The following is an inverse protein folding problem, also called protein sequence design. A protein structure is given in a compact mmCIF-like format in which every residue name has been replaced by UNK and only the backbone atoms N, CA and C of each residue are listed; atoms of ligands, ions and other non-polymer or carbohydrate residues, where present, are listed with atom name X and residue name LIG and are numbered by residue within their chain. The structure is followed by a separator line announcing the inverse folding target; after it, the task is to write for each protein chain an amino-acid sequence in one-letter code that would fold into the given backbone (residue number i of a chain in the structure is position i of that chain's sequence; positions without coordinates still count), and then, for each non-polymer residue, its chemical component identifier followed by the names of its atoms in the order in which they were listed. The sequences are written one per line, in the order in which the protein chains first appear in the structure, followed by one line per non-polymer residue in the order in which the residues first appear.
data_IF_787008864017
#
_entry.id   IF_787008864017
#
_cell.length_a   1.000
_cell.length_b   1.000
_cell.length_c   1.000
_cell.angle_alpha   90.00
_cell.angle_beta   90.00
_cell.angle_gamma   90.00
#
_symmetry.space_group_name_H-M   'P 1'
#
loop_
_entity.id
_entity.type
_entity.pdbx_description
1 polymer ?
#
# COMPACT_ATOMS: atom_id res chain seq x y z
N UNK A 1 6.55 13.24 -4.44
CA UNK A 1 5.55 13.77 -4.01
C UNK A 1 4.43 13.44 -3.40
N UNK A 2 4.33 14.78 -2.09
CA UNK A 2 3.07 14.23 -1.04
C UNK A 2 2.27 14.51 -1.23
N UNK A 3 0.88 13.90 -1.28
CA UNK A 3 -0.28 14.07 -1.76
C UNK A 3 -0.62 14.81 -0.05
N UNK A 4 -0.93 16.09 -0.01
CA UNK A 4 -1.53 16.94 0.60
C UNK A 4 -3.45 16.16 1.09
N UNK A 5 -3.74 15.92 0.45
CA UNK A 5 -5.01 16.05 0.24
C UNK A 5 -5.39 14.06 0.60
N UNK A 6 -5.78 13.93 1.48
CA UNK A 6 -6.20 12.64 1.78
C UNK A 6 -7.81 12.29 1.40
N UNK A 7 -8.11 11.80 0.92
CA UNK A 7 -9.90 11.02 0.69
C UNK A 7 -10.24 10.65 2.24
N UNK A 8 -11.42 10.82 2.79
CA UNK A 8 -12.13 10.89 3.64
C UNK A 8 -13.81 10.66 3.68
N UNK A 9 -14.59 9.99 5.04
CA UNK A 9 -15.72 9.14 4.71
C UNK A 9 -16.39 10.37 4.02
N UNK A 10 -16.29 11.67 3.89
CA UNK A 10 -17.16 13.01 3.45
C UNK A 10 -16.73 13.14 2.55
N UNK A 11 -15.04 13.12 2.04
CA UNK A 11 -14.97 13.12 0.28
C UNK A 11 -14.14 12.22 -0.11
N UNK A 12 -14.96 10.92 -0.84
CA UNK A 12 -14.28 9.72 -1.11
C UNK A 12 -13.32 9.28 -2.33
N UNK A 13 -13.27 10.64 -3.04
CA UNK A 13 -12.77 10.94 -4.16
C UNK A 13 -11.57 11.88 -4.10
N UNK A 14 -11.20 12.53 -3.06
CA UNK A 14 -10.60 14.05 -2.68
C UNK A 14 -9.18 13.94 -2.98
N UNK A 15 -8.63 12.64 -2.84
CA UNK A 15 -7.38 12.34 -3.59
C UNK A 15 -6.98 12.29 -5.14
N UNK A 16 -8.03 11.36 -5.22
CA UNK A 16 -7.53 11.26 -7.03
C UNK A 16 -8.33 13.03 -7.64
N UNK A 17 -8.98 13.81 -6.84
CA UNK A 17 -9.48 15.33 -7.60
C UNK A 17 -8.09 16.01 -7.27
N UNK A 18 -7.31 15.85 -6.04
CA UNK A 18 -6.27 16.53 -5.55
C UNK A 18 -5.19 16.24 -6.75
N UNK A 19 -4.81 15.17 -7.04
CA UNK A 19 -4.25 14.35 -7.83
C UNK A 19 -4.17 14.69 -9.37
N UNK A 20 -5.50 14.37 -9.86
CA UNK A 20 -5.57 15.34 -11.04
C UNK A 20 -5.79 16.86 -11.65
N UNK A 21 -5.67 17.33 -10.65
CA UNK A 21 -5.05 18.48 -11.09
C UNK A 21 -3.99 18.94 -11.55
N UNK A 22 -3.87 19.50 -12.82
CA UNK A 22 -2.82 20.01 -13.90
C UNK A 22 -1.65 20.10 -13.07
N UNK A 23 -1.06 21.18 -12.27
CA UNK A 23 -0.02 21.38 -11.82
C UNK A 23 0.30 20.04 -10.95
N UNK A 24 -0.81 19.47 -10.21
CA UNK A 24 -0.02 18.23 -9.14
C UNK A 24 0.41 17.15 -10.19
N UNK A 25 -0.34 16.74 -11.06
CA UNK A 25 -0.33 15.96 -12.05
C UNK A 25 1.20 15.72 -12.51
N UNK A 26 1.18 17.26 -13.28
CA UNK A 26 2.56 17.39 -13.59
C UNK A 26 3.75 17.46 -12.85
N UNK A 27 3.61 18.03 -11.45
CA UNK A 27 4.63 17.60 -10.41
C UNK A 27 4.89 16.15 -9.98
N UNK A 28 4.36 15.37 -10.25
CA UNK A 28 3.89 13.51 -9.95
C UNK A 28 4.50 13.26 -10.92
N UNK A 29 4.52 13.22 -12.18
CA UNK A 29 5.26 13.16 -13.56
C UNK A 29 6.65 13.54 -13.41
N UNK A 30 7.25 14.80 -13.32
CA UNK A 30 8.34 15.38 -12.80
C UNK A 30 9.31 14.50 -12.03
N UNK A 31 8.94 14.26 -10.59
CA UNK A 31 9.03 13.43 -9.25
C UNK A 31 9.23 12.34 -10.27
N UNK A 32 8.69 11.80 -10.87
CA UNK A 32 9.10 10.44 -11.22
C UNK A 32 9.95 10.03 -11.51
N UNK A 33 10.40 11.05 -13.14
CA UNK A 33 11.61 11.41 -13.31
C UNK A 33 12.92 11.34 -12.79
N UNK A 34 12.69 12.64 -11.95
CA UNK A 34 13.75 13.09 -10.67
C UNK A 34 14.06 12.33 -9.82
N UNK A 35 13.15 11.13 -9.41
CA UNK A 35 13.27 9.81 -8.73
C UNK A 35 14.18 9.58 -8.95
N UNK A 36 14.17 9.07 -9.91
CA UNK A 36 15.62 7.84 -10.36
C UNK A 36 16.90 8.59 -10.88
N UNK A 37 16.71 9.65 -11.50
CA UNK A 37 18.03 10.77 -12.10
C UNK A 37 18.66 11.02 -10.85
N UNK A 38 18.15 11.50 -9.02
CA UNK A 38 18.56 12.07 -8.52
C UNK A 38 19.52 10.58 -7.24
N UNK A 39 18.28 9.43 -7.51
CA UNK A 39 19.17 8.46 -7.22
C UNK A 39 20.46 7.92 -8.18
N UNK A 40 20.82 8.62 -8.92
CA UNK A 40 22.67 8.14 -9.71
C UNK A 40 23.63 8.73 -8.47
N UNK A 41 22.96 9.08 -7.46
CA UNK A 41 23.94 9.32 -6.51
C UNK A 41 24.38 8.59 -5.23
N UNK A 42 23.37 7.66 -5.10
CA UNK A 42 23.54 6.36 -4.09
C UNK A 42 23.48 5.50 -4.90
N UNK A 43 23.58 4.72 -6.57
CA UNK A 43 23.86 3.55 -6.42
C UNK A 43 24.82 3.66 -7.81
N UNK A 44 25.65 2.39 -7.56
CA UNK A 44 26.77 2.18 -8.41
C UNK A 44 26.06 2.08 -9.97
N UNK A 45 25.04 2.52 -10.42
CA UNK A 45 24.51 1.93 -11.73
C UNK A 45 24.11 3.74 -12.51
N UNK A 46 24.23 3.30 -14.06
CA UNK A 46 23.56 4.63 -14.70
C UNK A 46 22.13 4.46 -14.64
N UNK A 47 22.09 5.57 -15.11
CA UNK A 47 19.82 6.23 -15.43
C UNK A 47 20.11 6.72 -16.80
N UNK A 48 19.10 6.26 -17.43
CA UNK A 48 18.53 7.22 -18.49
C UNK A 48 16.89 7.53 -18.34
N UNK A 49 16.88 8.66 -18.96
CA UNK A 49 15.26 8.99 -18.43
C UNK A 49 14.72 9.01 -19.93
N UNK A 50 13.79 8.47 -20.43
CA UNK A 50 13.14 8.52 -21.80
C UNK A 50 12.16 9.26 -21.66
N UNK A 51 11.92 10.38 -21.61
CA UNK A 51 10.24 11.12 -20.88
C UNK A 51 9.16 11.30 -21.77
N UNK A 52 9.85 11.19 -23.43
CA UNK A 52 8.39 11.37 -24.10
C UNK A 52 8.03 9.73 -24.70
N UNK A 53 8.26 8.62 -24.38
CA UNK A 53 8.37 7.61 -24.36
C UNK A 53 7.59 7.24 -23.16
N UNK A 54 7.39 7.77 -21.62
CA UNK A 54 7.15 7.73 -20.32
C UNK A 54 8.04 6.49 -19.85
N UNK A 55 9.22 6.31 -19.41
CA UNK A 55 9.80 5.61 -18.90
C UNK A 55 11.43 6.01 -18.94
N UNK A 56 11.78 5.16 -17.28
CA UNK A 56 13.65 5.64 -16.88
C UNK A 56 13.95 3.72 -17.38
N UNK A 57 15.02 3.73 -17.31
CA UNK A 57 15.76 2.50 -17.43
C UNK A 57 16.74 2.89 -16.91
N UNK A 58 16.91 1.88 -15.70
CA UNK A 58 18.17 1.89 -14.47
C UNK A 58 18.89 0.36 -14.53
N UNK A 59 20.10 1.23 -14.47
CA UNK A 59 21.04 -0.32 -14.74
C UNK A 59 21.36 -0.81 -13.58
N UNK A 60 20.74 -2.00 -12.71
CA UNK A 60 21.15 -2.76 -11.84
C UNK A 60 22.45 -3.02 -12.02
N UNK A 61 23.32 -3.41 -10.71
CA UNK A 61 24.07 -4.88 -10.72
C UNK A 61 23.33 -5.48 -9.89
N UNK A 62 22.98 -6.45 -10.56
CA UNK A 62 22.68 -8.12 -10.04
C UNK A 62 23.66 -8.88 -9.20
N UNK A 63 24.48 -8.69 -9.59
CA UNK A 63 25.98 -9.71 -8.65
C UNK A 63 27.09 -8.69 -8.66
N UNK A 64 27.29 -8.65 -7.56
CA UNK A 64 28.30 -7.61 -7.63
C UNK A 64 29.62 -8.99 -7.41
N UNK A 65 29.57 -9.64 -7.07
CA UNK A 65 30.90 -10.71 -7.40
C UNK A 65 30.90 -11.06 -9.12
N UNK A 66 30.26 -11.38 -9.48
CA UNK A 66 30.41 -11.55 -11.24
C UNK A 66 30.56 -9.75 -12.28
N UNK A 67 30.22 -8.76 -11.25
CA UNK A 67 29.46 -7.53 -12.09
C UNK A 67 28.65 -7.41 -12.98
N UNK A 68 27.75 -8.82 -12.86
CA UNK A 68 26.54 -8.66 -14.04
C UNK A 68 25.52 -7.44 -13.90
N UNK A 69 24.97 -6.54 -14.78
CA UNK A 69 24.29 -5.50 -14.79
C UNK A 69 23.13 -6.33 -15.28
N UNK A 70 21.97 -5.81 -14.88
CA UNK A 70 20.23 -5.86 -15.55
C UNK A 70 19.86 -4.75 -16.26
N UNK A 71 19.18 -4.33 -17.52
CA UNK A 71 18.81 -3.32 -17.58
C UNK A 71 17.33 -3.34 -16.95
N UNK A 72 16.44 -2.90 -16.15
CA UNK A 72 15.33 -2.76 -15.75
C UNK A 72 14.71 -1.67 -16.59
N UNK A 73 13.57 -1.54 -17.27
CA UNK A 73 12.64 -0.52 -17.69
C UNK A 73 11.39 -0.45 -16.94
N UNK A 74 11.38 0.81 -16.41
CA UNK A 74 10.39 1.33 -15.37
C UNK A 74 9.34 2.53 -16.19
N UNK A 75 8.06 1.68 -16.01
CA UNK A 75 7.20 2.95 -17.04
C UNK A 75 6.44 3.71 -15.90
N UNK A 76 6.08 5.08 -16.58
CA UNK A 76 5.32 5.91 -15.68
C UNK A 76 3.93 5.62 -15.78
N UNK A 77 3.94 5.04 -16.68
CA UNK A 77 2.51 4.19 -16.98
C UNK A 77 1.66 3.26 -16.07
N UNK A 78 2.93 2.20 -15.93
CA UNK A 78 2.50 1.31 -14.38
C UNK A 78 2.80 1.44 -13.30
N UNK A 79 3.83 2.99 -13.18
CA UNK A 79 3.40 3.61 -11.62
C UNK A 79 2.41 4.30 -11.04
N UNK A 80 1.95 4.70 -12.21
CA UNK A 80 0.77 6.01 -12.35
C UNK A 80 -0.63 4.56 -11.76
N UNK A 81 -0.46 3.43 -12.87
CA UNK A 81 -1.56 2.57 -12.58
C UNK A 81 -1.73 2.01 -11.03
N UNK A 82 -0.60 1.34 -10.45
CA UNK A 82 -0.36 1.05 -9.33
C UNK A 82 -0.78 2.45 -8.24
N UNK A 83 -0.72 3.81 -8.56
CA UNK A 83 -1.16 4.74 -7.57
C UNK A 83 -2.23 4.72 -7.47
N UNK A 84 -3.32 4.80 -8.76
CA UNK A 84 -4.83 5.03 -8.96
C UNK A 84 -5.41 3.70 -8.54
N UNK A 85 -4.77 2.31 -8.96
CA UNK A 85 -5.00 1.04 -8.37
C UNK A 85 -5.60 1.09 -6.59
N UNK A 86 -4.75 1.94 -6.00
CA UNK A 86 -4.53 1.48 -4.53
C UNK A 86 -5.55 2.83 -3.76
N UNK A 87 -5.79 4.26 -4.54
CA UNK A 87 -6.82 5.15 -4.69
C UNK A 87 -8.43 4.55 -4.87
N UNK A 88 -8.78 3.74 -5.60
CA UNK A 88 -9.61 3.17 -6.31
C UNK A 88 -10.32 2.69 -5.11
N UNK A 89 -9.33 1.12 -4.51
CA UNK A 89 -9.76 0.57 -3.21
C UNK A 89 -10.26 1.34 -1.98
N UNK A 90 -9.35 2.36 -1.73
CA UNK A 90 -9.28 3.69 -0.51
C UNK A 90 -10.28 4.48 -1.18
N UNK A 91 -11.17 4.50 -1.73
CA UNK A 91 -12.03 5.56 -2.00
C UNK A 91 -13.56 4.31 -2.46
N UNK A 92 -13.87 2.95 -2.63
CA UNK A 92 -14.61 2.23 -2.98
C UNK A 92 -15.07 2.00 -1.54
N UNK A 93 -14.15 1.33 -0.58
CA UNK A 93 -13.85 1.27 0.58
C UNK A 93 -14.70 2.60 1.61
N UNK A 94 -14.36 3.67 1.32
CA UNK A 94 -14.80 4.62 2.08
C UNK A 94 -16.38 4.87 1.69
N UNK A 95 -16.61 4.99 0.04
CA UNK A 95 -17.97 4.76 -0.02
C UNK A 95 -18.77 4.09 0.44
N UNK A 96 -18.43 2.52 1.01
CA UNK A 96 -19.10 1.86 1.16
C UNK A 96 -19.34 1.71 2.60
N UNK A 97 -18.38 2.32 3.42
CA UNK A 97 -18.33 2.65 4.84
C UNK A 97 -19.27 3.79 5.40
N UNK A 98 -19.10 5.10 4.77
CA UNK A 98 -20.50 6.11 4.54
C UNK A 98 -21.72 5.78 4.20
N UNK A 99 -21.75 4.73 3.05
CA UNK A 99 -23.39 4.25 3.07
C UNK A 99 -23.60 3.12 4.02
N UNK A 100 -23.18 2.39 4.74
CA UNK A 100 -23.48 1.52 5.73
C UNK A 100 -23.52 2.63 6.74
N UNK A 101 -23.07 3.38 7.04
CA UNK A 101 -22.87 4.43 8.77
C UNK A 101 -24.73 4.97 8.07
N UNK A 102 -24.94 5.90 6.89
CA UNK A 102 -26.01 6.06 6.51
C UNK A 102 -27.09 5.24 6.75
N UNK A 103 -26.76 4.22 6.66
CA UNK A 103 -28.31 3.49 6.81
C UNK A 103 -28.62 2.68 8.33
N UNK A 104 -27.24 2.66 8.87
CA UNK A 104 -27.11 2.28 10.24
C UNK A 104 -28.43 2.95 10.87
N UNK A 105 -28.29 4.40 10.46
CA UNK A 105 -28.74 5.84 10.80
C UNK A 105 -30.41 6.05 10.66
N UNK A 106 -30.54 5.01 9.61
CA UNK A 106 -32.12 5.05 9.22
C UNK A 106 -32.45 5.55 8.16
N UNK A 107 -31.55 6.11 7.67
CA UNK A 107 -31.86 7.25 6.04
C UNK A 107 -31.18 6.49 5.11
N UNK A 108 -31.50 6.46 3.73
CA UNK A 108 -31.33 6.53 2.53
C UNK A 108 -30.10 6.66 2.21
N UNK A 109 -29.47 5.90 1.07
CA UNK A 109 -27.72 6.58 1.19
C UNK A 109 -28.10 7.17 -0.07
N UNK A 110 -28.70 7.03 -1.01
CA UNK A 110 -29.01 7.21 -2.82
C UNK A 110 -28.30 8.95 -2.88
N UNK A 111 -28.61 9.70 -2.03
CA UNK A 111 -28.46 11.36 -2.18
C UNK A 111 -27.05 11.27 -1.70
N UNK A 112 -26.11 10.62 -0.89
CA UNK A 112 -24.53 10.59 -1.11
C UNK A 112 -24.27 9.84 -2.42
N UNK A 113 -24.63 8.77 -2.58
CA UNK A 113 -24.33 7.98 -4.03
C UNK A 113 -24.83 8.85 -5.34
N UNK A 114 -25.62 9.77 -5.65
CA UNK A 114 -25.42 10.52 -6.20
C UNK A 114 -24.62 12.12 -6.75
N UNK A 115 -24.24 12.05 -5.02
CA UNK A 115 -23.25 13.39 -5.16
C UNK A 115 -21.49 12.50 -5.27
N UNK A 116 -21.43 11.57 -5.24
CA UNK A 116 -19.97 10.79 -5.84
C UNK A 116 -20.17 10.58 -7.11
N UNK A 117 -21.61 10.25 -7.36
CA UNK A 117 -21.37 9.78 -8.97
C UNK A 117 -20.96 11.66 -9.98
N UNK A 118 -21.74 11.95 -9.30
CA UNK A 118 -21.41 13.54 -10.08
C UNK A 118 -20.20 14.24 -10.06
N UNK A 119 -19.49 14.14 -8.35
CA UNK A 119 -18.05 14.20 -8.40
C UNK A 119 -16.97 13.34 -9.37
N UNK A 120 -17.49 11.96 -9.34
CA UNK A 120 -16.72 11.06 -10.21
C UNK A 120 -17.07 11.43 -12.32
N UNK A 121 -18.34 11.88 -12.52
CA UNK A 121 -18.40 12.45 -13.37
C UNK A 121 -17.81 13.86 -13.86
N UNK A 122 -17.65 14.72 -12.80
CA UNK A 122 -16.65 16.31 -12.88
C UNK A 122 -15.23 15.96 -13.14
N UNK A 123 -14.54 14.53 -12.55
CA UNK A 123 -13.33 14.31 -12.51
C UNK A 123 -13.22 13.54 -14.01
N UNK A 124 -14.41 13.22 -14.41
CA UNK A 124 -14.11 12.32 -16.15
C UNK A 124 -13.97 13.33 -17.09
N UNK A 125 -14.80 14.11 -16.43
CA UNK A 125 -14.92 15.38 -17.82
C UNK A 125 -13.34 16.52 -17.86
N UNK A 126 -12.89 16.69 -16.75
CA UNK A 126 -11.94 17.19 -16.64
C UNK A 126 -10.45 16.30 -17.03
N UNK A 127 -10.52 15.40 -17.07
CA UNK A 127 -9.29 14.54 -17.56
C UNK A 127 -9.66 14.34 -18.92
N UNK A 128 -10.51 14.39 -19.61
CA UNK A 128 -11.06 14.50 -20.98
C UNK A 128 -10.56 15.66 -21.21
N UNK A 129 -10.38 16.89 -21.04
CA UNK A 129 -10.10 17.91 -21.24
C UNK A 129 -8.66 18.27 -21.54
N UNK A 130 -7.74 17.25 -20.31
CA UNK A 130 -6.20 17.70 -20.32
C UNK A 130 -5.33 16.63 -21.23
N UNK A 131 -5.82 15.44 -21.61
CA UNK A 131 -5.48 14.70 -22.71
C UNK A 131 -4.30 13.50 -21.97
N UNK A 132 -3.54 14.35 -21.59
CA UNK A 132 -2.36 13.44 -21.38
C UNK A 132 -2.92 12.18 -20.16
N UNK A 133 -2.76 11.28 -20.74
CA UNK A 133 -2.81 9.56 -20.17
C UNK A 133 -4.37 9.79 -19.59
N UNK A 134 -5.53 10.22 -20.68
CA UNK A 134 -6.45 9.91 -20.87
C UNK A 134 -6.89 8.52 -20.62
N UNK A 135 -6.18 7.68 -21.34
CA UNK A 135 -6.34 6.04 -21.28
C UNK A 135 -6.02 5.34 -20.61
N UNK A 136 -5.14 5.99 -19.93
CA UNK A 136 -4.62 4.72 -18.14
C UNK A 136 -5.92 5.63 -17.41
N UNK A 137 -6.45 6.77 -17.05
CA UNK A 137 -7.34 7.65 -16.39
C UNK A 137 -8.72 7.15 -16.37
N UNK A 138 -8.85 7.06 -17.71
CA UNK A 138 -10.53 6.97 -17.57
C UNK A 138 -10.60 5.36 -17.49
N UNK A 139 -10.35 4.61 -18.00
CA UNK A 139 -10.54 3.34 -17.99
C UNK A 139 -10.80 3.14 -16.18
N UNK A 140 -10.02 3.62 -15.34
CA UNK A 140 -10.04 3.62 -14.30
C UNK A 140 -11.23 4.39 -13.38
N UNK A 141 -11.17 5.39 -13.67
CA UNK A 141 -12.51 6.08 -13.06
C UNK A 141 -13.96 5.20 -13.53
N UNK A 142 -13.75 5.36 -14.94
CA UNK A 142 -14.88 4.03 -15.01
C UNK A 142 -15.20 2.71 -13.81
N UNK A 143 -13.89 1.98 -13.73
CA UNK A 143 -14.11 0.95 -12.67
C UNK A 143 -14.73 1.77 -11.61
N UNK A 144 -14.68 2.72 -10.77
CA UNK A 144 -15.00 3.78 -9.57
C UNK A 144 -16.60 3.69 -10.25
N UNK A 145 -17.03 3.93 -11.52
CA UNK A 145 -18.38 4.22 -11.90
C UNK A 145 -19.32 3.09 -11.76
N UNK A 146 -18.36 1.81 -12.56
CA UNK A 146 -19.24 0.88 -12.27
C UNK A 146 -19.52 -0.11 -10.99
N UNK A 147 -18.72 0.27 -9.98
CA UNK A 147 -18.53 -0.35 -8.78
C UNK A 147 -19.66 0.13 -8.11
N UNK A 148 -20.07 1.71 -8.62
CA UNK A 148 -21.14 2.67 -7.66
C UNK A 148 -22.56 2.14 -8.12
N UNK A 149 -22.37 1.58 -9.87
CA UNK A 149 -23.69 1.36 -10.30
C UNK A 149 -24.05 -0.21 -9.53
N UNK A 150 -23.28 -0.72 -9.35
CA UNK A 150 -23.58 -2.11 -8.67
C UNK A 150 -24.37 -1.94 -7.06
N UNK A 151 -23.50 -0.97 -6.28
CA UNK A 151 -23.75 -0.91 -4.68
C UNK A 151 -25.41 0.34 -5.13
N UNK A 152 -25.85 0.35 -6.08
CA UNK A 152 -27.25 1.25 -6.37
C UNK A 152 -28.01 -0.25 -6.83
N UNK A 153 -27.66 -0.88 -7.88
CA UNK A 153 -28.77 -1.59 -8.11
C UNK A 153 -29.18 -2.66 -7.10
N UNK A 154 -27.85 -3.18 -6.59
CA UNK A 154 -28.22 -4.21 -5.20
C UNK A 154 -29.22 -3.95 -4.24
N UNK A 155 -30.02 -4.07 -3.60
CA UNK A 155 -30.36 -4.00 -2.37
C UNK A 155 -28.87 -4.62 -1.41
N UNK A 156 -29.01 -3.61 -0.25
CA UNK A 156 -28.16 -4.31 0.62
C UNK A 156 -27.83 -5.93 1.10
N UNK A 157 -27.29 -5.98 -0.05
CA UNK A 157 -26.76 -7.72 0.11
C UNK A 157 -25.48 -7.04 1.19
N UNK A 158 -26.24 -7.66 2.16
CA UNK A 158 -25.27 -7.79 4.18
C UNK A 158 -24.37 -8.66 2.85
N UNK A 159 -23.70 -8.18 1.92
CA UNK A 159 -22.22 -8.34 2.04
C UNK A 159 -21.54 -8.74 2.94
N UNK A 160 -21.14 -10.03 3.21
CA UNK A 160 -21.40 -11.54 4.13
C UNK A 160 -20.15 -10.32 5.21
N UNK A 161 -21.00 -10.04 6.06
CA UNK A 161 -21.05 -9.21 7.22
C UNK A 161 -19.44 -9.01 7.38
N UNK A 162 -19.07 -7.38 6.55
CA UNK A 162 -17.77 -6.99 7.10
C UNK A 162 -18.49 -6.75 8.72
N UNK A 163 -18.47 -7.87 9.42
CA UNK A 163 -18.42 -7.86 11.20
C UNK A 163 -17.17 -7.25 11.13
N UNK A 164 -17.39 -5.96 11.82
CA UNK A 164 -16.28 -5.63 12.79
C UNK A 164 -15.99 -6.80 12.85
N UNK A 165 -14.40 -7.39 12.55
CA UNK A 165 -13.79 -8.82 13.34
C UNK A 165 -13.70 -7.97 14.81
N UNK A 166 -14.37 -7.57 15.46
CA UNK A 166 -14.23 -8.01 17.27
C UNK A 166 -14.16 -9.62 17.09
N UNK A 167 -12.68 -9.44 17.00
CA UNK A 167 -11.89 -10.33 17.27
C UNK A 167 -12.38 -11.81 17.59
N UNK A 168 -12.78 -12.53 16.58
CA UNK A 168 -12.66 -14.14 16.84
C UNK A 168 -10.77 -13.88 17.09
N UNK A 169 -10.98 -14.48 18.43
CA UNK A 169 -8.86 -14.89 18.17
C UNK A 169 -7.85 -15.11 16.86
N UNK A 170 -7.77 -13.91 15.92
CA UNK A 170 -6.92 -14.53 15.25
C UNK A 170 -5.38 -15.08 16.48
N UNK A 171 -4.72 -15.71 14.84
CA UNK A 171 -2.85 -16.38 16.10
C UNK A 171 -2.43 -14.59 16.46
N UNK A 172 -2.82 -13.87 15.76
CA UNK A 172 -2.10 -12.37 16.00
C UNK A 172 -3.55 -11.73 16.44
N UNK A 173 -3.28 -11.13 17.50
CA UNK A 173 -4.30 -10.78 18.37
C UNK A 173 -4.43 -9.00 18.20
N UNK A 174 -4.82 -8.83 16.78
CA UNK A 174 -4.73 -7.69 16.22
C UNK A 174 -5.79 -6.25 17.14
N UNK A 175 -5.17 -5.43 17.25
CA UNK A 175 -6.06 -4.15 17.93
C UNK A 175 -6.27 -3.12 16.72
N UNK A 176 -5.57 -3.43 15.22
CA UNK A 176 -6.19 -2.56 14.29
C UNK A 176 -7.15 -3.13 13.72
N UNK A 177 -8.06 -2.39 12.38
CA UNK A 177 -8.43 -3.17 11.85
C UNK A 177 -8.14 -3.46 10.62
N UNK A 178 -8.87 -4.30 9.70
CA UNK A 178 -8.25 -4.58 8.52
C UNK A 178 -8.28 -3.23 7.18
N UNK A 179 -8.69 -2.23 7.38
CA UNK A 179 -8.07 -0.79 6.89
C UNK A 179 -6.74 -0.83 7.32
N UNK A 180 -6.61 -0.83 8.73
CA UNK A 180 -5.37 -0.13 8.98
C UNK A 180 -4.58 -1.33 8.33
N UNK A 181 -4.38 -2.62 8.57
CA UNK A 181 -3.62 -3.59 8.19
C UNK A 181 -3.28 -3.11 6.60
N UNK A 182 -4.45 -3.28 5.92
CA UNK A 182 -4.08 -2.45 4.34
C UNK A 182 -3.75 -1.27 3.83
N UNK A 183 -3.77 0.19 5.23
CA UNK A 183 -2.61 0.66 5.38
C UNK A 183 -0.82 0.27 5.23
N UNK A 184 -0.53 -0.73 5.92
CA UNK A 184 -0.03 -1.02 6.61
C UNK A 184 1.02 -1.78 5.51
N UNK A 185 0.14 -2.75 4.54
CA UNK A 185 0.43 -3.31 3.31
C UNK A 185 0.85 -2.32 2.25
N UNK A 186 0.32 -1.45 2.37
CA UNK A 186 0.89 -0.59 1.32
C UNK A 186 2.14 0.22 1.77
N UNK A 187 1.94 0.78 3.04
CA UNK A 187 3.55 1.27 3.43
C UNK A 187 4.29 0.01 3.43
N UNK A 188 4.18 -0.87 3.69
CA UNK A 188 5.43 -2.10 3.50
C UNK A 188 5.83 -1.84 2.08
N UNK A 189 4.57 -2.22 0.87
CA UNK A 189 5.31 -2.20 -0.57
C UNK A 189 6.32 -0.47 -0.56
N UNK A 190 5.33 0.66 -0.34
CA UNK A 190 5.83 1.85 -0.45
C UNK A 190 8.00 1.52 -0.16
N UNK A 191 8.00 0.87 1.15
CA UNK A 191 8.98 1.30 1.58
C UNK A 191 9.91 -0.15 1.58
N UNK A 192 9.49 -1.10 0.34
CA UNK A 192 10.02 -2.22 -0.71
C UNK A 192 10.88 -2.81 0.24
N UNK A 193 9.62 -3.27 1.61
CA UNK A 193 9.66 -4.41 2.45
C UNK A 193 9.37 -5.46 2.08
N UNK A 194 8.14 -5.59 1.45
CA UNK A 194 8.12 -6.41 0.87
C UNK A 194 7.52 -6.31 -0.78
N UNK A 195 7.42 -7.63 -1.45
CA UNK A 195 6.81 -7.64 -3.13
C UNK A 195 5.39 -7.75 -3.08
N UNK A 196 5.24 -6.98 -3.74
CA UNK A 196 3.47 -7.10 -4.63
C UNK A 196 3.17 -7.97 -5.42
N UNK A 197 4.15 -8.67 -6.16
CA UNK A 197 3.72 -9.50 -6.67
C UNK A 197 4.39 -10.98 -6.39
N UNK A 198 4.80 -10.75 -5.16
CA UNK A 198 4.76 -12.19 -4.30
C UNK A 198 3.92 -12.60 -3.37
N UNK A 199 3.36 -11.49 -2.64
CA UNK A 199 2.14 -11.25 -1.48
C UNK A 199 0.88 -10.11 -2.29
N UNK A 200 -0.42 -10.84 -2.15
CA UNK A 200 -1.41 -10.04 -2.16
C UNK A 200 -1.45 -8.98 -0.86
N UNK A 201 -2.51 -8.23 -1.33
CA UNK A 201 -2.96 -7.53 0.20
C UNK A 201 -3.86 -8.00 0.67
N UNK A 202 -4.62 -8.87 0.05
CA UNK A 202 -5.23 -10.10 0.22
C UNK A 202 -4.88 -11.22 1.53
N UNK A 203 -3.80 -11.60 1.01
CA UNK A 203 -2.58 -12.45 1.88
C UNK A 203 -1.89 -11.92 2.84
N UNK A 204 -1.51 -10.19 2.55
CA UNK A 204 -1.24 -9.70 3.51
C UNK A 204 -1.84 -9.82 5.00
N UNK A 205 -3.16 -10.04 4.63
CA UNK A 205 -4.46 -9.12 5.33
C UNK A 205 -4.66 -10.60 6.35
N UNK A 206 -4.83 -11.52 5.76
CA UNK A 206 -4.97 -13.64 5.76
C UNK A 206 -3.83 -13.57 6.73
N UNK A 207 -2.72 -13.38 6.31
CA UNK A 207 -1.57 -13.95 7.44
C UNK A 207 -1.82 -13.45 9.27
N UNK A 208 -2.35 -11.48 8.90
CA UNK A 208 -2.52 -11.15 10.36
C UNK A 208 -4.04 -11.23 10.97
N UNK A 209 -4.95 -11.96 9.88
CA UNK A 209 -6.14 -12.29 10.61
C UNK A 209 -6.53 -13.51 11.00
N UNK A 210 -6.07 -14.79 10.33
CA UNK A 210 -6.04 -16.24 10.58
C UNK A 210 -5.87 -16.69 11.64
N UNK A 211 -7.08 -17.27 11.88
CA UNK A 211 -6.77 -17.84 13.65
C UNK A 211 -6.13 -19.27 13.53
N UNK A 212 -5.78 -19.55 12.59
CA UNK A 212 -4.21 -20.65 12.32
C UNK A 212 -3.63 -20.13 11.18
N UNK A 213 -2.30 -20.56 11.52
CA UNK A 213 -0.99 -19.48 10.24
C UNK A 213 -0.73 -20.97 9.53
N UNK A 214 -0.98 -21.47 9.87
CA UNK A 214 -0.96 -23.55 9.20
C UNK A 214 -1.32 -23.62 7.98
N UNK A 215 -2.39 -22.94 8.00
CA UNK A 215 -3.37 -23.21 6.88
C UNK A 215 -3.32 -22.06 6.04
N UNK A 216 -2.62 -21.12 5.92
CA UNK A 216 -2.42 -20.39 5.30
C UNK A 216 -1.57 -20.99 4.53
N UNK A 217 -1.29 -20.92 2.86
CA UNK A 217 -0.35 -20.95 1.54
C UNK A 217 0.40 -19.34 1.47
N UNK A 218 0.36 -18.73 1.54
CA UNK A 218 0.68 -17.15 1.07
C UNK A 218 1.78 -16.76 2.39
N UNK A 219 3.12 -16.60 2.24
CA UNK A 219 3.91 -16.34 3.55
C UNK A 219 4.45 -14.84 2.83
N UNK A 220 4.91 -14.20 4.41
CA UNK A 220 5.73 -12.95 3.95
C UNK A 220 7.15 -13.26 3.58
N UNK A 221 7.37 -13.04 2.43
CA UNK A 221 9.07 -13.09 1.81
C UNK A 221 9.33 -11.49 2.03
N UNK A 222 9.90 -11.05 2.79
CA UNK A 222 10.57 -9.47 3.14
C UNK A 222 12.02 -9.58 1.73
N UNK A 223 11.32 -8.20 0.94
CA UNK A 223 12.34 -7.97 -0.38
C UNK A 223 13.61 -7.57 0.26
N UNK A 224 13.62 -6.66 1.87
CA UNK A 224 14.52 -6.03 2.65
C UNK A 224 15.67 -6.60 3.41
N UNK A 225 16.33 -6.08 3.57
CA UNK A 225 17.67 -6.90 4.48
C UNK A 225 16.87 -7.07 6.20
N UNK A 226 16.98 -8.35 6.63
CA UNK A 226 16.81 -8.83 8.02
C UNK A 226 16.28 -7.44 9.49
N UNK A 227 17.27 -6.89 9.07
CA UNK A 227 17.38 -5.43 10.29
C UNK A 227 16.20 -4.57 9.96
N UNK A 228 15.79 -4.25 8.28
CA UNK A 228 14.99 -3.26 7.87
C UNK A 228 13.40 -3.92 7.78
N UNK A 229 13.11 -5.70 7.73
CA UNK A 229 12.23 -6.10 8.12
C UNK A 229 11.87 -5.97 10.01
N UNK A 230 13.25 -6.39 10.37
CA UNK A 230 12.93 -6.13 12.42
C UNK A 230 12.52 -5.00 12.27
N UNK A 231 12.99 -3.91 12.26
CA UNK A 231 12.31 -2.80 12.39
C UNK A 231 11.25 -2.36 12.02
N UNK A 232 10.49 -2.66 10.80
CA UNK A 232 9.18 -2.41 10.79
C UNK A 232 8.58 -3.79 11.40
N UNK A 233 8.34 -4.37 11.68
CA UNK A 233 7.61 -5.59 13.01
C UNK A 233 7.63 -4.61 13.95
N UNK A 234 8.45 -4.09 14.46
CA UNK A 234 8.82 -3.43 15.77
C UNK A 234 8.16 -2.36 15.63
N UNK A 235 7.53 -1.27 14.79
CA UNK A 235 7.05 -0.41 14.85
C UNK A 235 5.95 -0.93 14.57
N UNK A 236 5.23 -1.92 14.14
CA UNK A 236 3.64 -2.18 13.86
C UNK A 236 3.60 -2.67 15.11
N UNK A 237 4.36 -3.87 15.95
CA UNK A 237 4.21 -4.21 17.14
C UNK A 237 2.77 -3.62 17.44
N UNK A 238 2.89 -2.33 17.96
CA UNK A 238 1.68 -1.68 18.91
C UNK A 238 0.44 -1.92 18.52
N UNK A 239 0.41 -2.52 17.12
CA UNK A 239 -1.16 -2.85 16.80
C UNK A 239 -1.44 -3.88 17.03
N UNK A 240 -0.53 -5.07 17.53
CA UNK A 240 -0.50 -6.38 18.19
C UNK A 240 -0.53 -6.59 19.42
N UNK A 241 -1.24 -7.64 19.90
CA UNK A 241 -1.11 -8.18 21.21
C UNK A 241 0.32 -9.08 21.62
N UNK A 242 0.50 -9.69 20.32
CA UNK A 242 1.31 -10.78 20.83
C UNK A 242 1.92 -10.56 19.27
N UNK A 243 2.17 -9.96 18.96
CA UNK A 243 3.02 -9.92 17.22
C UNK A 243 4.18 -10.32 17.38
N UNK A 244 5.39 -10.02 18.44
CA UNK A 244 6.68 -10.26 18.39
C UNK A 244 7.09 -12.09 18.67
N UNK A 245 6.32 -12.12 19.66
CA UNK A 245 6.45 -13.97 20.63
C UNK A 245 5.68 -14.64 19.42
N UNK A 246 4.95 -14.35 18.26
CA UNK A 246 3.89 -15.39 17.47
C UNK A 246 5.12 -14.85 15.97
N UNK A 247 5.53 -14.11 15.57
CA UNK A 247 6.23 -14.31 14.52
C UNK A 247 6.53 -15.79 13.98
N UNK A 248 7.94 -16.16 15.00
CA UNK A 248 8.83 -17.21 14.75
C UNK A 248 7.75 -18.77 14.54
N UNK A 249 6.78 -18.64 15.49
CA UNK A 249 5.33 -19.88 15.79
C UNK A 249 4.80 -19.68 14.90
N UNK A 250 4.29 -18.91 13.68
CA UNK A 250 3.57 -18.88 13.04
C UNK A 250 3.73 -19.42 11.64
N UNK A 251 5.49 -19.67 11.55
CA UNK A 251 6.32 -19.64 10.03
C UNK A 251 5.49 -19.16 8.88
N UNK A 252 4.99 -17.92 9.04
CA UNK A 252 4.88 -17.05 7.69
C UNK A 252 6.16 -15.92 7.62
N UNK A 253 6.90 -15.82 8.33
CA UNK A 253 7.68 -14.76 7.92
C UNK A 253 8.86 -14.81 7.96
N UNK A 254 9.28 -14.93 6.14
CA UNK A 254 10.61 -15.28 5.71
C UNK A 254 11.64 -13.93 5.36
N UNK A 255 12.79 -14.50 5.69
CA UNK A 255 13.82 -13.05 5.31
C UNK A 255 14.13 -12.88 3.55
N UNK A 256 14.71 -12.15 3.47
CA UNK A 256 15.12 -11.81 1.79
C UNK A 256 15.90 -13.48 1.27
N UNK A 257 15.32 -13.73 0.14
CA UNK A 257 16.43 -14.65 -0.72
C UNK A 257 18.08 -13.71 -0.95
N UNK A 258 18.77 -14.36 -1.19
CA UNK A 258 20.20 -13.86 -1.65
C UNK A 258 20.85 -14.79 -2.95
N UNK A 259 21.51 -14.81 -3.64
CA UNK A 259 22.00 -15.07 -4.85
C UNK A 259 22.38 -16.75 -4.40
N UNK A 260 23.20 -16.62 -2.99
CA UNK A 260 23.70 -17.82 -2.41
C UNK A 260 23.11 -18.56 -1.28
N UNK A 261 21.71 -17.76 -0.79
CA UNK A 261 21.19 -18.28 0.34
C UNK A 261 19.95 -17.96 0.04
N UNK A 262 19.27 -19.44 0.15
CA UNK A 262 18.05 -19.41 0.23
C UNK A 262 16.97 -18.59 1.40
N UNK A 263 15.53 -18.27 1.16
CA UNK A 263 14.68 -17.49 2.22
C UNK A 263 14.64 -18.47 3.34
N UNK A 264 14.89 -17.31 4.99
CA UNK A 264 14.67 -18.44 5.81
C UNK A 264 14.00 -17.76 7.02
N UNK A 265 13.28 -18.77 7.86
CA UNK A 265 12.61 -18.42 8.64
C UNK A 265 12.45 -17.18 9.68
N UNK A 266 12.17 -16.59 9.42
CA UNK A 266 12.38 -15.17 10.77
C UNK A 266 12.06 -15.67 11.96
N UNK A 267 13.85 -16.10 12.73
CA UNK A 267 13.62 -16.58 14.34
C UNK A 267 13.62 -15.75 14.99
N UNK A 268 13.07 -15.42 16.41
CA UNK A 268 12.98 -14.43 17.61
C UNK A 268 14.82 -14.36 17.64
N UNK A 269 15.67 -15.09 17.41
CA UNK A 269 17.02 -14.65 17.61
C UNK A 269 17.56 -13.75 16.75
N UNK A 270 17.03 -13.72 15.43
CA UNK A 270 17.21 -12.52 14.91
C UNK A 270 16.53 -11.38 15.24
N UNK A 271 15.13 -11.47 15.88
CA UNK A 271 14.90 -10.23 16.30
C UNK A 271 15.37 -9.09 17.40
N UNK A 272 15.74 -10.20 18.25
CA UNK A 272 16.75 -9.98 19.33
C UNK A 272 17.87 -9.44 18.52
N UNK A 273 18.54 -9.95 18.04
CA UNK A 273 20.07 -9.55 17.75
C UNK A 273 19.89 -8.00 17.03
N UNK A 274 18.58 -8.04 16.05
CA UNK A 274 18.69 -6.32 15.40
C UNK A 274 18.05 -5.65 16.94
N UNK A 275 17.11 -5.81 17.54
CA UNK A 275 17.09 -5.13 18.99
C UNK A 275 18.34 -4.21 20.09
N UNK A 276 19.20 -5.14 19.94
CA UNK A 276 20.44 -5.59 20.73
C UNK A 276 21.36 -3.90 19.66
N UNK A 277 20.99 -3.99 18.52
CA UNK A 277 21.65 -3.51 17.76
C UNK A 277 21.07 -1.98 17.62
N UNK A 278 19.63 -1.92 17.25
CA UNK A 278 18.90 -0.64 17.72
C UNK A 278 19.24 0.04 18.87
N UNK A 279 19.29 -0.54 20.31
CA UNK A 279 19.37 0.70 21.28
C UNK A 279 20.69 1.27 21.25
N UNK A 280 21.90 1.16 20.15
CA UNK A 280 23.20 1.32 20.52
C UNK A 280 22.88 3.15 19.72
N UNK A 281 22.18 2.96 18.89
CA UNK A 281 21.75 4.47 17.78
C UNK A 281 20.28 4.09 16.95
N UNK A 282 19.41 4.85 16.90
CA UNK A 282 18.26 5.03 16.10
C UNK A 282 18.79 5.12 14.78
N UNK A 283 19.13 4.65 13.49
CA UNK A 283 19.80 4.98 12.61
C UNK A 283 17.84 5.70 11.73
N UNK A 284 17.96 6.48 10.49
CA UNK A 284 17.33 6.91 9.43
C UNK A 284 16.43 6.47 9.88
N UNK A 285 16.52 5.14 8.77
CA UNK A 285 15.01 4.19 8.41
C UNK A 285 14.15 3.93 9.13
N UNK A 286 14.57 3.35 10.83
CA UNK A 286 13.96 2.79 11.79
C UNK A 286 13.27 4.36 12.20
N UNK A 287 13.83 5.23 11.88
CA UNK A 287 12.95 6.83 12.09
C UNK A 287 12.28 6.82 10.98
N UNK A 288 11.90 6.93 10.09
CA UNK A 288 11.22 6.86 8.35
C UNK A 288 9.92 6.42 8.92
N UNK A 289 10.20 4.92 9.08
CA UNK A 289 8.91 3.70 9.10
C UNK A 289 8.36 4.07 10.54
N UNK A 290 8.69 4.40 11.37
CA UNK A 290 8.40 4.98 13.23
C UNK A 290 7.30 6.27 12.95
N UNK A 291 8.00 7.06 12.08
CA UNK A 291 7.24 8.11 12.03
C UNK A 291 6.22 8.16 11.23
N UNK A 292 5.55 7.00 10.12
CA UNK A 292 5.04 6.61 9.15
C UNK A 292 3.82 6.25 10.19
N UNK A 293 4.55 5.06 10.57
CA UNK A 293 3.80 3.98 11.55
C UNK A 293 3.10 5.50 12.83
N UNK A 294 3.64 6.25 13.40
CA UNK A 294 2.91 7.19 14.67
C UNK A 294 1.91 8.10 13.72
N UNK A 295 2.17 8.42 12.22
CA UNK A 295 0.73 9.31 11.67
C UNK A 295 -0.44 8.27 11.77
N UNK A 296 -0.16 6.79 11.16
CA UNK A 296 -1.03 6.29 10.92
C UNK A 296 -1.83 5.57 12.39
N UNK A 297 -1.01 5.18 13.50
CA UNK A 297 -2.01 5.31 14.78
C UNK A 297 -2.72 6.88 15.10
N UNK A 298 -2.17 7.97 14.86
CA UNK A 298 -2.85 8.77 15.10
C UNK A 298 -4.57 9.30 14.15
N UNK A 299 -4.12 9.00 12.76
CA UNK A 299 -5.30 8.59 11.88
C UNK A 299 -6.45 7.73 12.27
N UNK A 300 -5.98 6.32 13.08
CA UNK A 300 -6.51 5.77 13.12
C UNK A 300 -7.65 5.60 14.60
N UNK A 301 -6.97 6.55 15.64
CA UNK A 301 -8.10 7.18 16.55
C UNK A 301 -8.88 8.13 16.31
N UNK A 302 -9.32 8.90 15.83
CA UNK A 302 -10.51 10.05 14.96
C UNK A 302 -11.56 8.87 14.35
#
# INVERSE_FOLDING_TARGET
MRIKELSTPDFPLRTLQHFLEKENFEKYEAHFYDEYINREVNYNGSFQSFEKEGYVTVMLVVDEASGEMALHKISFTERLNYMLTREKELSLQLIRETRQKIYNSGHYPANYLKEVKQNLKSLSDSVREDNKYQNVILPFLNKINTALVKLNGGGIQTGASIKSVKSRDGFFKSRISVFGLRKIYYLAIELEIIDQDQLSEEGFIEVFTCPDPRVISQKIVFKCTTKKAVSFILCIEQFFKNLKPSIEKSQLFYTKENTNKESFLLSQSNIDAVKCRLGKKPENEFEEIAKYVSDLKLKLKK
#
